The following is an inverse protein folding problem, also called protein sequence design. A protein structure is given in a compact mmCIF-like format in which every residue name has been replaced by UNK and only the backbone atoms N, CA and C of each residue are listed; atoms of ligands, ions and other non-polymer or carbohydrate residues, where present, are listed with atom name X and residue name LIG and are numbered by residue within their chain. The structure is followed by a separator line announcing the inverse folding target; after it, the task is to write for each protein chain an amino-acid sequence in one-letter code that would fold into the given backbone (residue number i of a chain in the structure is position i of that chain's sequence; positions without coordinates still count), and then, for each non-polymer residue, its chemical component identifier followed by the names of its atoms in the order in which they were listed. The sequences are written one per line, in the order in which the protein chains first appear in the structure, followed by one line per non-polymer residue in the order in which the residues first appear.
data_IF_926215817470
#
_entry.id   IF_926215817470
#
_cell.length_a   1.000
_cell.length_b   1.000
_cell.length_c   1.000
_cell.angle_alpha   90.00
_cell.angle_beta   90.00
_cell.angle_gamma   90.00
#
_symmetry.space_group_name_H-M   'P 1'
#
loop_
_entity.id
_entity.type
_entity.pdbx_description
1 polymer ?
#
# COMPACT_ATOMS: atom_id res chain seq x y z
N UNK A 1 -6.26 7.29 -12.05
CA UNK A 1 -5.05 7.47 -12.73
C UNK A 1 -3.55 8.45 -12.33
N UNK A 2 -3.00 7.76 -11.45
CA UNK A 2 -2.06 8.77 -11.16
C UNK A 2 -0.45 8.63 -12.15
N UNK A 3 0.08 9.54 -12.24
CA UNK A 3 1.36 9.94 -12.90
C UNK A 3 2.49 9.82 -12.47
N UNK A 4 3.69 9.07 -12.47
CA UNK A 4 4.59 9.29 -11.80
C UNK A 4 6.17 9.45 -12.48
N UNK A 5 6.97 9.83 -11.51
CA UNK A 5 8.32 9.93 -12.48
C UNK A 5 8.97 8.48 -12.93
N UNK A 6 9.80 8.63 -13.97
CA UNK A 6 10.87 7.33 -14.12
C UNK A 6 12.13 7.04 -13.10
N UNK A 7 11.87 6.02 -12.51
CA UNK A 7 12.31 5.53 -11.44
C UNK A 7 13.36 4.16 -11.61
N UNK A 8 15.11 4.51 -11.85
CA UNK A 8 15.78 2.96 -12.55
C UNK A 8 16.85 3.14 -11.57
N UNK A 9 16.41 2.33 -10.25
CA UNK A 9 17.20 1.78 -9.07
C UNK A 9 18.41 0.28 -9.71
N UNK A 10 19.85 0.75 -8.96
CA UNK A 10 20.08 -0.87 -9.68
C UNK A 10 19.47 -1.55 -8.88
N UNK A 11 19.78 -3.02 -9.10
CA UNK A 11 19.30 -4.33 -8.91
C UNK A 11 19.36 -4.55 -7.34
N UNK A 12 20.75 -4.25 -7.21
CA UNK A 12 21.22 -4.33 -5.42
C UNK A 12 21.07 -2.94 -4.72
N UNK A 13 20.60 -1.47 -4.82
CA UNK A 13 19.30 -0.94 -4.41
C UNK A 13 18.40 -0.75 -4.06
N UNK A 14 17.46 -1.92 -5.16
CA UNK A 14 16.16 -2.33 -5.08
C UNK A 14 15.41 -2.35 -3.66
N UNK A 15 15.77 -1.49 -2.77
CA UNK A 15 14.92 -1.77 -1.40
C UNK A 15 13.64 -0.71 -1.43
N UNK A 16 12.95 -1.20 -0.83
CA UNK A 16 11.33 -0.50 -0.68
C UNK A 16 11.50 0.97 -0.52
N UNK A 17 12.41 1.50 -0.11
CA UNK A 17 12.47 3.14 0.41
C UNK A 17 13.27 3.75 -0.76
N UNK A 18 13.76 2.61 -2.29
CA UNK A 18 14.91 3.18 -2.84
C UNK A 18 13.73 3.24 -4.28
N UNK A 19 13.28 2.22 -4.58
CA UNK A 19 12.02 1.69 -5.95
C UNK A 19 10.93 2.64 -5.02
N UNK A 20 10.01 2.70 -6.35
CA UNK A 20 8.82 3.43 -6.39
C UNK A 20 7.78 3.00 -5.78
N UNK A 21 7.05 3.34 -4.57
CA UNK A 21 5.96 2.78 -3.61
C UNK A 21 4.82 3.02 -4.32
N UNK A 22 3.69 2.13 -3.56
CA UNK A 22 2.11 2.71 -3.34
C UNK A 22 1.81 2.68 -2.09
N UNK A 23 1.01 3.93 -1.64
CA UNK A 23 -0.23 3.95 -0.60
C UNK A 23 -1.70 3.47 -0.66
N UNK A 24 -2.35 2.30 -0.42
CA UNK A 24 -3.69 1.97 -0.60
C UNK A 24 -4.19 2.76 0.82
N UNK A 25 -4.80 3.60 0.35
CA UNK A 25 -5.90 4.15 1.65
C UNK A 25 -6.95 3.50 1.77
N UNK A 26 -7.53 2.31 2.62
CA UNK A 26 -8.99 2.01 2.64
C UNK A 26 -9.71 2.41 3.63
N UNK A 27 -11.42 2.02 3.86
CA UNK A 27 -11.89 2.31 4.96
C UNK A 27 -12.75 0.75 5.12
N UNK A 28 -13.11 1.00 6.45
CA UNK A 28 -13.70 -0.39 7.23
C UNK A 28 -14.64 -0.14 7.20
N UNK A 29 -15.60 -1.02 6.71
CA UNK A 29 -16.85 -1.09 7.70
C UNK A 29 -17.25 -2.04 8.18
N UNK A 30 -18.33 -2.20 8.75
CA UNK A 30 -19.03 -3.30 9.67
C UNK A 30 -20.15 -4.05 8.67
N UNK A 31 -20.65 -5.14 9.09
CA UNK A 31 -21.51 -5.90 8.62
C UNK A 31 -22.36 -5.29 7.49
N UNK A 32 -23.25 -3.96 8.09
CA UNK A 32 -23.93 -3.72 7.44
C UNK A 32 -23.50 -2.60 6.31
N UNK A 33 -22.57 -2.71 6.24
CA UNK A 33 -22.13 -1.86 4.96
C UNK A 33 -21.92 -0.30 5.17
N UNK A 34 -22.07 -0.27 6.67
CA UNK A 34 -21.79 1.33 7.51
C UNK A 34 -20.41 1.79 7.39
N UNK A 35 -19.57 2.77 7.18
CA UNK A 35 -18.33 3.08 7.46
C UNK A 35 -17.83 3.42 9.07
N UNK A 36 -17.39 2.45 9.15
CA UNK A 36 -17.12 2.72 10.62
C UNK A 36 -16.36 3.78 11.06
N UNK A 37 -16.65 3.77 12.21
CA UNK A 37 -15.98 5.45 13.38
C UNK A 37 -14.50 4.80 13.53
N UNK A 38 -14.16 5.46 14.47
CA UNK A 38 -12.79 5.43 14.93
C UNK A 38 -12.39 4.07 15.84
N UNK A 39 -11.43 3.07 15.55
CA UNK A 39 -11.46 1.89 16.00
C UNK A 39 -9.85 2.18 16.71
N UNK A 40 -9.92 1.21 18.07
CA UNK A 40 -8.56 0.99 18.70
C UNK A 40 -8.24 -0.34 18.50
N UNK A 41 -6.85 -0.65 18.57
CA UNK A 41 -6.60 -1.98 18.24
C UNK A 41 -5.50 -2.73 19.64
N UNK A 42 -5.61 -3.10 20.43
CA UNK A 42 -4.84 -3.56 20.95
C UNK A 42 -4.49 -5.14 21.12
N UNK A 43 -3.27 -5.02 20.94
CA UNK A 43 -2.70 -6.72 20.64
C UNK A 43 -3.77 -7.12 19.36
N UNK A 44 -4.61 -8.16 19.48
CA UNK A 44 -4.99 -8.94 18.19
C UNK A 44 -6.59 -8.61 18.17
N UNK A 45 -6.78 -7.54 19.05
CA UNK A 45 -8.53 -7.43 19.52
C UNK A 45 -8.58 -5.48 19.30
N UNK A 46 -10.07 -5.51 18.60
CA UNK A 46 -10.24 -4.44 17.86
C UNK A 46 -11.49 -4.13 19.02
N UNK A 47 -11.40 -2.87 19.11
CA UNK A 47 -12.19 -2.16 20.01
C UNK A 47 -13.22 -0.71 19.39
N UNK A 48 -14.67 -0.67 19.64
CA UNK A 48 -15.07 0.55 18.84
C UNK A 48 -15.20 1.94 19.79
N UNK A 49 -14.71 1.29 21.02
CA UNK A 49 -14.59 2.56 22.10
C UNK A 49 -13.42 2.23 22.95
N UNK A 50 -12.68 3.57 23.68
CA UNK A 50 -11.75 3.59 24.91
C UNK A 50 -11.76 2.78 26.02
N UNK A 51 -13.31 3.40 26.70
CA UNK A 51 -13.76 2.01 27.49
C UNK A 51 -13.94 0.83 27.52
N UNK A 52 -14.20 0.13 26.32
CA UNK A 52 -14.06 -1.33 26.28
C UNK A 52 -12.77 -1.82 26.05
N UNK A 53 -11.97 -0.85 25.47
CA UNK A 53 -10.10 -1.77 25.39
C UNK A 53 -9.77 -1.84 27.10
N UNK A 54 -9.64 -0.48 27.40
CA UNK A 54 -9.77 -0.24 28.84
C UNK A 54 -10.26 -1.00 29.87
N UNK A 55 -11.15 -1.59 29.81
CA UNK A 55 -12.00 -2.85 30.39
C UNK A 55 -11.33 -4.11 30.44
N UNK A 56 -10.64 -4.21 28.94
CA UNK A 56 -10.52 -5.77 28.91
C UNK A 56 -8.69 -5.31 28.87
N UNK A 57 -7.98 -4.27 29.11
CA UNK A 57 -6.69 -3.92 29.06
C UNK A 57 -6.35 -2.78 29.78
N UNK A 58 -6.39 -2.71 31.18
CA UNK A 58 -6.70 -1.60 32.31
C UNK A 58 -5.09 -1.02 32.30
N UNK A 59 -4.79 0.17 31.76
CA UNK A 59 -3.82 0.53 32.22
C UNK A 59 -2.38 0.61 30.56
N UNK A 60 -3.22 -0.50 29.88
CA UNK A 60 -2.09 -0.33 28.23
C UNK A 60 -2.16 0.98 28.17
N UNK A 61 -0.78 1.60 27.20
CA UNK A 61 -0.68 2.65 26.81
C UNK A 61 -0.05 2.17 25.15
N UNK A 62 -0.27 0.80 25.12
CA UNK A 62 0.18 0.75 23.92
C UNK A 62 -1.16 0.11 23.01
N UNK A 63 -1.55 1.04 21.93
CA UNK A 63 -2.52 0.38 21.30
C UNK A 63 -2.67 1.12 19.71
N UNK A 64 -3.30 1.28 18.93
CA UNK A 64 -3.13 1.61 17.32
C UNK A 64 -4.35 2.02 17.63
N UNK A 65 -4.87 3.46 16.67
CA UNK A 65 -5.93 4.10 16.03
C UNK A 65 -6.21 4.20 14.73
N UNK A 66 -7.34 3.52 14.79
CA UNK A 66 -7.85 3.73 13.23
C UNK A 66 -8.90 5.02 13.05
N UNK A 67 -8.06 6.29 12.92
CA UNK A 67 -9.14 7.53 12.38
C UNK A 67 -9.99 7.57 11.91
N UNK A 68 -11.35 7.11 12.26
CA UNK A 68 -12.66 7.26 11.08
C UNK A 68 -12.26 6.10 10.11
N UNK A 69 -12.18 4.86 10.95
CA UNK A 69 -11.98 3.21 9.91
C UNK A 69 -11.09 3.55 8.98
N UNK A 70 -10.24 4.17 8.77
CA UNK A 70 -9.33 4.20 7.83
C UNK A 70 -8.11 3.35 7.83
N UNK A 71 -7.47 2.10 7.08
CA UNK A 71 -6.01 1.87 7.25
C UNK A 71 -5.43 2.59 5.65
N UNK A 72 -4.53 2.10 6.04
CA UNK A 72 -3.54 2.36 4.90
C UNK A 72 -2.30 0.99 4.59
N UNK A 73 -2.05 0.83 3.27
CA UNK A 73 -1.67 -0.28 2.81
C UNK A 73 -0.17 0.03 2.09
N UNK A 74 0.81 -0.20 2.48
CA UNK A 74 2.62 0.11 1.53
C UNK A 74 2.51 -1.04 0.49
N UNK A 75 3.18 -0.88 -1.16
CA UNK A 75 3.85 -1.84 -1.41
C UNK A 75 4.61 -1.12 -2.40
N UNK A 76 6.01 -1.84 -2.75
CA UNK A 76 6.88 -1.48 -3.30
C UNK A 76 6.74 -2.31 -4.38
N UNK A 77 5.64 -3.22 -4.59
CA UNK A 77 5.74 -4.41 -5.45
C UNK A 77 5.44 -4.10 -6.86
N UNK A 78 5.59 -2.78 -7.64
CA UNK A 78 5.62 -2.54 -9.00
C UNK A 78 6.62 -2.85 -9.96
N UNK A 79 6.08 -4.13 -10.11
CA UNK A 79 6.98 -5.42 -10.85
C UNK A 79 7.24 -4.63 -12.52
N UNK A 80 8.46 -3.96 -12.85
CA UNK A 80 8.43 -4.45 -14.29
C UNK A 80 8.99 -5.12 -15.28
N UNK A 81 9.95 -6.17 -14.67
CA UNK A 81 10.19 -7.73 -15.30
C UNK A 81 9.69 -8.45 -13.95
N UNK A 82 9.84 -9.69 -14.62
CA UNK A 82 9.53 -10.70 -13.40
C UNK A 82 11.20 -11.70 -13.53
N UNK A 83 11.86 -10.82 -13.97
CA UNK A 83 13.20 -11.55 -13.95
C UNK A 83 13.84 -10.82 -12.81
N UNK A 84 14.83 -11.20 -12.38
CA UNK A 84 15.78 -10.76 -11.15
C UNK A 84 17.06 -10.48 -11.72
N UNK A 85 16.47 -9.21 -13.03
CA UNK A 85 17.51 -8.55 -13.68
C UNK A 85 17.41 -6.93 -12.72
N UNK A 86 18.24 -5.84 -13.74
CA UNK A 86 18.02 -4.48 -12.84
C UNK A 86 16.37 -3.62 -13.44
N UNK A 87 15.79 -4.24 -14.31
CA UNK A 87 14.54 -4.10 -14.68
C UNK A 87 13.63 -4.49 -13.89
N UNK A 88 13.66 -5.20 -12.54
CA UNK A 88 12.80 -5.47 -11.51
C UNK A 88 11.59 -4.75 -11.40
N UNK A 89 12.58 -3.88 -10.23
CA UNK A 89 11.27 -3.04 -9.79
C UNK A 89 11.47 -1.45 -10.15
N UNK A 90 11.60 -1.14 -11.38
CA UNK A 90 12.29 0.30 -12.34
C UNK A 90 10.24 0.20 -12.72
N UNK A 91 10.64 1.74 -13.10
CA UNK A 91 9.70 2.80 -13.75
C UNK A 91 10.08 3.18 -14.95
N UNK A 92 9.59 2.92 -15.89
CA UNK A 92 10.17 3.22 -16.96
C UNK A 92 9.28 4.39 -17.66
N UNK A 93 9.53 5.00 -18.43
CA UNK A 93 8.62 6.21 -19.18
C UNK A 93 8.09 5.32 -20.20
N UNK A 94 6.76 6.21 -20.52
CA UNK A 94 6.23 5.44 -21.31
C UNK A 94 5.38 3.92 -21.77
N UNK A 95 5.04 3.77 -20.18
CA UNK A 95 4.43 2.55 -19.63
C UNK A 95 3.11 3.42 -18.76
N UNK A 96 2.00 2.08 -19.20
CA UNK A 96 1.16 2.22 -18.21
C UNK A 96 1.24 0.63 -17.03
N UNK A 97 1.58 1.52 -15.94
CA UNK A 97 1.46 0.23 -14.69
C UNK A 97 -0.21 0.00 -14.46
N UNK A 98 -0.66 -1.02 -14.46
CA UNK A 98 -1.94 -1.74 -13.80
C UNK A 98 -1.94 -2.57 -12.69
N UNK A 99 -2.62 -2.20 -11.59
CA UNK A 99 -1.95 -2.41 -10.30
C UNK A 99 -3.54 -3.12 -9.98
N UNK A 100 -3.13 -4.35 -9.68
CA UNK A 100 -4.62 -5.25 -9.19
C UNK A 100 -4.34 -6.10 -7.63
N UNK A 101 -5.14 -4.95 -6.44
CA UNK A 101 -4.55 -6.06 -5.37
C UNK A 101 -5.92 -7.26 -5.21
N UNK A 102 -4.88 -8.31 -5.28
CA UNK A 102 -5.24 -9.83 -5.14
C UNK A 102 -5.85 -10.01 -3.84
N UNK A 103 -5.42 -9.97 -2.52
CA UNK A 103 -5.81 -10.19 -1.17
C UNK A 103 -5.65 -9.13 0.32
N UNK A 104 -5.98 -9.39 1.06
CA UNK A 104 -5.94 -9.05 1.79
C UNK A 104 -5.64 -9.55 3.03
N UNK A 105 -4.41 -10.29 3.50
CA UNK A 105 -4.23 -10.95 5.00
C UNK A 105 -4.61 -10.46 6.23
N UNK A 106 -5.12 -9.18 6.40
CA UNK A 106 -4.56 -8.64 7.69
C UNK A 106 -4.92 -6.79 7.24
N UNK A 107 -5.40 -6.22 8.36
CA UNK A 107 -5.91 -4.91 8.45
C UNK A 107 -4.31 -3.74 8.46
N UNK A 108 -4.54 -2.95 7.49
CA UNK A 108 -3.57 -2.69 7.13
C UNK A 108 -3.03 -1.61 8.10
N UNK A 109 -1.82 -0.32 8.10
CA UNK A 109 -1.35 0.06 9.30
C UNK A 109 -2.64 1.20 9.75
N UNK A 110 -2.52 1.52 10.67
CA UNK A 110 -3.40 2.60 11.60
C UNK A 110 -2.43 4.14 10.86
N UNK A 111 -1.75 4.19 10.36
CA UNK A 111 -1.04 5.40 9.79
C UNK A 111 -0.21 5.04 8.56
N UNK A 112 -0.04 6.24 7.77
CA UNK A 112 1.05 5.87 6.57
C UNK A 112 2.07 5.76 7.14
N UNK A 113 2.69 4.71 6.65
CA UNK A 113 4.40 4.50 7.00
C UNK A 113 4.92 4.11 5.87
N UNK A 114 6.22 4.97 5.52
CA UNK A 114 7.25 5.10 4.49
C UNK A 114 8.48 4.38 4.76
N UNK A 115 8.50 3.01 4.11
CA UNK A 115 9.89 2.91 4.33
C UNK A 115 11.16 3.59 4.57
N UNK A 116 12.06 3.86 5.74
CA UNK A 116 13.12 4.40 5.93
C UNK A 116 14.78 4.08 5.23
N UNK A 117 14.48 2.71 4.69
CA UNK A 117 15.28 2.43 4.13
C UNK A 117 16.80 1.68 5.39
N UNK A 118 16.61 1.61 6.34
CA UNK A 118 17.43 1.24 7.45
C UNK A 118 17.36 -0.09 7.77
N UNK A 119 16.31 -0.81 7.16
CA UNK A 119 16.10 -2.26 7.46
C UNK A 119 15.55 -3.06 6.15
N UNK A 120 15.94 -4.26 6.06
CA UNK A 120 14.92 -5.18 4.85
C UNK A 120 13.58 -5.37 6.02
N UNK A 121 12.98 -4.35 6.28
CA UNK A 121 11.22 -4.41 6.70
C UNK A 121 10.69 -6.03 5.81
N UNK A 122 10.89 -7.24 6.57
CA UNK A 122 10.11 -8.20 6.39
C UNK A 122 8.55 -7.47 6.19
N UNK A 123 8.40 -6.72 5.05
CA UNK A 123 6.94 -6.07 4.68
C UNK A 123 6.38 -7.04 5.35
N UNK A 124 5.60 -6.91 6.72
CA UNK A 124 3.92 -6.78 6.63
C UNK A 124 2.87 -6.81 5.76
N UNK A 125 3.40 -7.53 4.72
CA UNK A 125 2.23 -7.08 3.19
C UNK A 125 1.02 -7.69 3.81
N UNK A 126 0.29 -7.34 4.40
CA UNK A 126 -1.32 -7.35 4.20
C UNK A 126 -1.90 -7.42 3.15
N UNK A 127 -1.09 -6.71 1.61
CA UNK A 127 -1.59 -6.68 0.69
C UNK A 127 -0.88 -7.42 -0.32
N UNK A 128 -1.94 -8.38 -1.36
CA UNK A 128 -1.34 -9.04 -2.28
C UNK A 128 -1.46 -8.58 -3.77
N UNK A 129 -0.36 -7.50 -4.42
CA UNK A 129 -0.44 -7.07 -5.37
C UNK A 129 -0.26 -7.74 -6.73
N UNK A 130 -0.50 -7.73 -7.63
CA UNK A 130 -0.15 -7.91 -9.15
C UNK A 130 -0.10 -6.67 -9.98
N UNK A 131 0.99 -6.55 -10.97
CA UNK A 131 1.32 -5.52 -12.14
C UNK A 131 1.22 -6.12 -13.01
N UNK A 132 0.27 -4.88 -14.11
CA UNK A 132 0.65 -5.61 -15.55
C UNK A 132 1.21 -4.15 -16.36
N UNK A 133 2.05 -4.55 -17.07
CA UNK A 133 2.21 -3.24 -18.04
C UNK A 133 1.62 -3.46 -19.35
N UNK A 134 1.31 -1.94 -19.54
CA UNK A 134 0.55 -1.91 -21.08
C UNK A 134 1.45 -0.72 -21.21
N UNK A 135 2.03 -0.98 -22.81
CA UNK A 135 2.59 0.29 -23.96
C UNK A 135 1.74 0.90 -23.85
N UNK A 136 2.25 1.93 -23.93
CA UNK A 136 1.56 3.33 -24.13
C UNK A 136 1.12 3.24 -25.79
N UNK A 137 0.10 3.37 -25.74
CA UNK A 137 -0.35 3.83 -27.25
C UNK A 137 -0.60 5.04 -27.59
N UNK A 138 0.35 5.54 -28.33
CA UNK A 138 0.05 7.27 -28.73
C UNK A 138 -1.11 6.99 -29.84
N UNK A 139 -1.89 7.76 -29.64
CA UNK A 139 -2.91 7.71 -30.77
C UNK A 139 -2.91 8.96 -31.47
N UNK A 140 -2.60 9.01 -32.61
CA UNK A 140 -2.36 9.62 -33.86
C UNK A 140 -3.62 10.45 -34.28
N UNK A 141 -4.24 11.24 -33.71
CA UNK A 141 -5.43 11.73 -34.05
C UNK A 141 -4.39 12.59 -35.56
N UNK A 142 -5.34 11.75 -36.77
CA UNK A 142 -5.12 13.02 -38.22
C UNK A 142 -5.85 14.23 -38.20
N UNK A 143 -5.41 15.03 -37.65
CA UNK A 143 -6.32 16.35 -38.15
C UNK A 143 -6.19 17.01 -39.48
N UNK A 144 -7.00 16.94 -40.13
CA UNK A 144 -7.20 17.58 -41.52
C UNK A 144 -7.72 18.91 -41.82
N UNK A 145 -6.56 19.89 -42.24
CA UNK A 145 -7.27 21.29 -42.09
C UNK A 145 -7.71 21.52 -43.19
#
# INVERSE_FOLDING_TARGET
MAYCLENVVKVDNQLPAMVTGIIFRAQIYNENHQAMGTIYKCGDSYYTTLEQMYSEHPGTTEFETYNSGKCYYYSSDIMHSSDDSYMKKVIMRNNVYVLSVKSFTDMGSAEVTIPDGSEDHDENFYLKLTSTILPWQVRFNNIEF
#
